data_IF_536115251090
#
_entry.id   IF_536115251090
#
_cell.length_a   1.000
_cell.length_b   1.000
_cell.length_c   1.000
_cell.angle_alpha   90.00
_cell.angle_beta   90.00
_cell.angle_gamma   90.00
#
_symmetry.space_group_name_H-M   'P 1'
#
loop_
_entity.id
_entity.type
_entity.pdbx_description
1 polymer ?
#
# COMPACT_ATOMS: atom_id res chain seq x y z
N UNK A 1 -1.21 -31.98 -8.25
CA UNK A 1 -1.68 -31.71 -7.41
C UNK A 1 -1.59 -30.25 -7.66
N UNK A 2 -2.31 -29.06 -6.54
CA UNK A 2 -2.21 -27.94 -6.78
C UNK A 2 -1.10 -27.55 -5.92
N UNK A 3 -0.89 -26.45 -6.53
CA UNK A 3 0.75 -25.57 -6.09
C UNK A 3 -0.02 -23.94 -5.91
N UNK A 4 -0.51 -23.73 -4.61
CA UNK A 4 -0.82 -22.88 -4.44
C UNK A 4 -0.23 -21.40 -3.36
N UNK A 5 0.96 -22.21 -3.15
CA UNK A 5 2.59 -21.03 -2.58
C UNK A 5 3.02 -19.66 -3.46
N UNK A 6 2.69 -20.36 -5.22
CA UNK A 6 2.68 -19.91 -6.61
C UNK A 6 1.99 -18.75 -6.19
N UNK A 7 1.21 -18.28 -5.76
CA UNK A 7 0.17 -17.33 -5.67
C UNK A 7 0.94 -16.39 -4.47
N UNK A 8 1.26 -15.48 -4.86
CA UNK A 8 1.65 -14.42 -3.63
C UNK A 8 0.46 -14.00 -2.41
N UNK A 9 0.97 -13.73 -1.54
CA UNK A 9 0.76 -12.76 -0.19
C UNK A 9 0.22 -11.56 0.07
N UNK A 10 -1.29 -11.08 -0.09
CA UNK A 10 -1.31 -9.76 0.15
C UNK A 10 -1.31 -9.65 1.78
N UNK A 11 -0.39 -8.22 1.35
CA UNK A 11 -0.32 -7.40 2.62
C UNK A 11 -0.89 -6.35 2.18
N UNK A 12 -1.71 -5.38 3.27
CA UNK A 12 -2.36 -4.16 3.90
C UNK A 12 -1.45 -3.07 4.23
N UNK A 13 -1.53 -2.23 3.68
CA UNK A 13 -0.91 -0.68 4.40
C UNK A 13 -1.73 0.01 5.22
N UNK A 14 -2.04 0.64 6.30
CA UNK A 14 -2.42 1.71 6.94
C UNK A 14 -1.81 2.48 6.83
N UNK A 15 -1.76 3.69 5.85
CA UNK A 15 -1.19 5.25 6.24
C UNK A 15 -1.45 6.02 6.38
N UNK A 16 -1.04 7.40 6.77
CA UNK A 16 -1.50 8.83 6.72
C UNK A 16 -1.00 9.66 5.73
N UNK A 17 -1.39 10.25 5.18
CA UNK A 17 -0.68 11.40 4.60
C UNK A 17 -1.89 12.75 4.42
N UNK A 18 -1.34 13.70 3.74
CA UNK A 18 -1.94 15.10 3.98
C UNK A 18 -3.23 15.30 3.41
N UNK A 19 -4.08 16.23 4.13
CA UNK A 19 -5.33 16.29 3.96
C UNK A 19 -5.48 16.89 2.75
N UNK A 20 -4.39 17.84 2.07
CA UNK A 20 -4.28 18.29 0.78
C UNK A 20 -4.32 17.84 -0.78
N UNK A 21 -3.81 16.01 -0.14
CA UNK A 21 -3.63 15.44 -1.32
C UNK A 21 -5.04 14.98 -1.84
N UNK A 22 -4.97 14.86 -3.35
CA UNK A 22 -6.38 14.39 -3.99
C UNK A 22 -6.22 13.03 -4.10
N UNK A 23 -6.91 12.36 -4.51
CA UNK A 23 -7.49 10.69 -4.50
C UNK A 23 -6.44 10.82 -5.80
N UNK A 24 -6.42 11.42 -6.85
CA UNK A 24 -5.31 11.09 -7.95
C UNK A 24 -3.93 11.14 -7.54
N UNK A 25 -3.56 11.85 -6.38
CA UNK A 25 -2.37 12.42 -6.60
C UNK A 25 -1.68 11.03 -5.95
N UNK A 26 -2.69 10.15 -4.80
CA UNK A 26 -1.99 9.16 -4.18
C UNK A 26 -2.48 8.06 -4.78
N UNK A 27 -3.17 8.28 -6.30
CA UNK A 27 -3.64 6.74 -7.23
C UNK A 27 -2.18 6.94 -8.07
N UNK A 28 -1.54 7.96 -8.37
CA UNK A 28 -0.34 8.35 -9.77
C UNK A 28 0.69 8.10 -8.67
N UNK A 29 0.86 8.18 -7.62
CA UNK A 29 1.99 7.77 -6.44
C UNK A 29 2.28 6.33 -6.45
N UNK A 30 1.46 5.50 -6.07
CA UNK A 30 0.97 3.89 -6.45
C UNK A 30 1.69 3.49 -7.38
N UNK A 31 0.98 4.47 -8.50
CA UNK A 31 1.12 3.96 -9.95
C UNK A 31 2.51 3.69 -10.17
N UNK A 32 3.07 4.87 -9.61
CA UNK A 32 4.20 5.03 -10.21
C UNK A 32 5.34 4.98 -9.64
N UNK A 33 5.34 4.74 -8.27
CA UNK A 33 6.26 4.37 -7.29
C UNK A 33 6.03 2.55 -7.16
N UNK A 34 4.99 2.16 -6.90
CA UNK A 34 4.66 1.24 -6.14
C UNK A 34 4.71 -0.06 -6.94
N UNK A 35 3.89 0.49 -7.77
CA UNK A 35 3.17 -0.87 -8.65
C UNK A 35 4.44 -1.10 -9.70
N UNK A 36 5.60 0.01 -9.86
CA UNK A 36 6.82 -0.59 -10.33
C UNK A 36 7.90 -1.97 -9.64
N UNK A 37 7.41 -1.96 -8.65
CA UNK A 37 8.50 -3.22 -7.96
C UNK A 37 8.24 -4.27 -8.32
N UNK A 38 6.96 -4.93 -8.83
CA UNK A 38 6.40 -5.91 -9.28
C UNK A 38 5.77 -6.58 -8.05
N UNK A 39 6.34 -8.02 -7.91
CA UNK A 39 5.51 -9.10 -7.22
C UNK A 39 4.31 -9.64 -7.73
N UNK A 40 3.71 -10.56 -7.32
CA UNK A 40 2.69 -11.50 -7.91
C UNK A 40 0.68 -10.94 -8.00
N UNK A 41 0.84 -9.70 -6.77
CA UNK A 41 0.21 -8.88 -6.18
C UNK A 41 0.46 -8.10 -6.87
N UNK A 42 -0.80 -7.16 -7.52
CA UNK A 42 -0.44 -5.79 -8.02
C UNK A 42 -0.87 -5.01 -6.90
N UNK A 43 0.17 -4.02 -6.77
CA UNK A 43 -0.41 -3.10 -5.53
C UNK A 43 -1.74 -2.32 -6.26
N UNK A 44 -2.85 -2.16 -4.92
CA UNK A 44 -3.76 -1.28 -5.34
C UNK A 44 -4.29 -0.92 -4.72
N UNK A 45 -4.88 0.76 -4.28
CA UNK A 45 -5.66 1.53 -3.46
C UNK A 45 -6.94 0.88 -2.79
N UNK A 46 -6.75 0.71 -1.74
CA UNK A 46 -8.21 -0.07 -1.51
C UNK A 46 -9.43 0.62 -0.85
N UNK A 47 -8.61 1.95 0.16
CA UNK A 47 -9.26 2.60 0.62
C UNK A 47 -8.38 3.85 0.96
N UNK A 48 -9.61 5.38 0.44
CA UNK A 48 -8.95 6.04 1.07
C UNK A 48 -10.06 7.15 1.74
N UNK A 49 -9.41 7.61 2.75
CA UNK A 49 -9.81 9.00 3.51
C UNK A 49 -9.60 10.34 3.13
N UNK A 50 -9.58 11.04 4.08
CA UNK A 50 -8.90 12.75 3.86
C UNK A 50 -7.63 12.46 4.72
N UNK A 51 -7.39 11.95 5.61
CA UNK A 51 -6.15 11.93 6.20
C UNK A 51 -5.35 10.09 6.08
N UNK A 52 -5.92 9.43 5.62
CA UNK A 52 -5.68 8.10 5.88
C UNK A 52 -5.79 7.27 4.49
N UNK A 53 -4.88 5.93 4.84
CA UNK A 53 -5.47 5.08 3.64
C UNK A 53 -5.27 3.59 3.10
N UNK A 54 -5.82 2.98 2.60
CA UNK A 54 -5.01 1.48 2.67
C UNK A 54 -4.76 0.63 1.52
N UNK A 55 -3.70 0.66 1.57
CA UNK A 55 -3.02 -0.31 0.15
C UNK A 55 -2.89 -1.23 -0.08
N UNK A 56 -3.00 -2.54 -1.00
CA UNK A 56 -2.67 -3.65 -0.89
C UNK A 56 -1.67 -3.83 -1.86
N UNK A 57 -0.59 -4.34 -1.27
CA UNK A 57 0.76 -5.03 -2.23
C UNK A 57 1.05 -6.59 -2.04
N UNK A 58 1.76 -7.16 -2.55
CA UNK A 58 2.47 -8.26 -2.48
C UNK A 58 3.26 -8.47 -1.18
N UNK A 59 3.68 -9.54 -0.55
CA UNK A 59 4.23 -9.34 0.46
C UNK A 59 5.87 -9.11 0.55
N UNK A 60 5.84 -9.83 -0.78
CA UNK A 60 7.45 -9.73 -0.55
C UNK A 60 8.08 -8.42 -0.95
N UNK A 61 7.12 -6.70 -1.47
CA UNK A 61 7.68 -6.57 -1.93
C UNK A 61 7.48 -5.14 -0.46
N UNK A 62 6.33 -5.86 0.65
CA UNK A 62 6.39 -4.71 1.31
C UNK A 62 7.42 -4.14 2.50
N UNK A 63 8.52 -4.38 2.25
CA UNK A 63 9.76 -3.39 2.74
C UNK A 63 9.79 -2.53 2.28
N UNK A 64 10.17 -2.86 0.78
CA UNK A 64 10.45 -1.69 -0.27
C UNK A 64 9.49 -0.43 -0.51
N UNK A 65 7.78 -0.79 -0.03
CA UNK A 65 7.08 0.01 -0.34
C UNK A 65 6.63 0.70 0.93
N UNK A 66 6.74 -0.09 2.27
CA UNK A 66 7.08 1.02 3.44
C UNK A 66 8.47 2.33 3.49
N UNK A 67 9.37 1.60 2.76
CA UNK A 67 10.44 2.85 2.52
C UNK A 67 9.94 4.02 1.50
N UNK A 68 9.52 3.62 0.43
CA UNK A 68 9.18 4.94 -0.22
C UNK A 68 7.93 4.99 0.07
N UNK A 69 7.06 4.93 0.54
CA UNK A 69 5.88 5.39 1.23
C UNK A 69 6.56 7.16 2.40
N UNK A 70 7.68 6.65 3.41
CA UNK A 70 8.17 6.91 4.33
C UNK A 70 9.03 8.21 3.72
N UNK A 71 9.31 7.60 2.91
CA UNK A 71 10.56 8.37 2.06
C UNK A 71 9.48 9.93 1.35
N UNK A 72 8.73 9.99 0.97
CA UNK A 72 7.68 10.30 0.28
C UNK A 72 7.28 11.61 1.09
N UNK A 73 8.33 13.24 0.90
CA UNK A 73 7.74 14.23 1.74
C UNK A 73 6.52 15.23 0.56
N UNK A 74 6.34 14.35 -0.59
CA UNK A 74 5.37 15.42 -1.25
C UNK A 74 3.92 15.38 -0.73
N UNK A 75 3.96 14.02 -0.57
CA UNK A 75 2.42 13.99 -0.40
C UNK A 75 2.23 13.20 1.36
N UNK A 76 3.22 13.42 1.81
CA UNK A 76 3.49 13.54 3.82
C UNK A 76 3.29 12.35 4.09
N UNK A 77 3.26 11.18 3.04
CA UNK A 77 2.77 9.96 3.68
C UNK A 77 3.94 9.32 4.81
N UNK A 78 2.85 8.59 5.99
CA UNK A 78 3.69 7.34 6.73
C UNK A 78 3.18 6.39 6.69
N UNK A 79 3.58 5.33 6.96
CA UNK A 79 2.93 3.92 7.04
C UNK A 79 2.72 4.12 8.87
N UNK A 80 1.28 3.52 9.08
CA UNK A 80 0.77 3.22 10.43
C UNK A 80 0.78 1.96 10.76
N UNK A 81 0.83 1.16 10.00
CA UNK A 81 0.06 -0.02 10.57
C UNK A 81 0.33 -0.92 9.64
N UNK A 82 0.45 -2.27 9.51
CA UNK A 82 0.53 -3.68 8.55
C UNK A 82 0.04 -4.67 8.52
N UNK A 83 -1.11 -5.68 7.80
CA UNK A 83 -1.59 -6.58 8.74
C UNK A 83 -1.72 -7.06 7.40
N UNK A 84 -2.05 -8.36 7.41
CA UNK A 84 -2.27 -9.73 6.06
C UNK A 84 -3.59 -9.96 5.65
N UNK A 85 -4.57 -9.12 7.01
CA UNK A 85 -6.09 -9.35 6.27
C UNK A 85 -6.32 -7.31 6.30
N UNK A 86 -7.37 -7.21 5.65
CA UNK A 86 -8.00 -5.67 6.03
C UNK A 86 -8.53 -5.57 7.20
N UNK A 87 -9.39 -6.93 7.54
CA UNK A 87 -10.44 -6.49 8.87
C UNK A 87 -9.42 -6.26 10.28
N UNK A 88 -8.51 -6.42 9.81
CA UNK A 88 -7.30 -6.12 11.19
C UNK A 88 -7.17 -4.82 11.21
N UNK A 89 -6.91 -4.25 10.21
CA UNK A 89 -6.82 -2.69 10.16
C UNK A 89 -7.87 -1.66 10.44
N UNK A 90 -8.96 -2.32 10.63
CA UNK A 90 -10.05 -1.53 10.69
C UNK A 90 -10.33 -1.48 12.25
N UNK A 91 -9.54 -1.97 12.73
CA UNK A 91 -10.19 -2.32 14.45
C UNK A 91 -9.63 -1.18 15.16
#
# INVERSE_FOLDING_TARGET
MVVKEDRGRKRYILFSHSEHNSKMEIQNFIKNEISTLGGKIKSKLIKLDLKKGVIRVDHTILSDVRDIMNKNESLKIKTIRTSGTLKALEK
#
